data_IF_141278915602
#
_entry.id   IF_141278915602
#
_cell.length_a   1.000
_cell.length_b   1.000
_cell.length_c   1.000
_cell.angle_alpha   90.00
_cell.angle_beta   90.00
_cell.angle_gamma   90.00
#
_symmetry.space_group_name_H-M   'P 1'
#
loop_
_entity.id
_entity.type
_entity.pdbx_description
1 polymer ?
#
# COMPACT_ATOMS: atom_id res chain seq x y z
N UNK A 1 5.76 2.19 10.70
CA UNK A 1 4.99 2.41 10.88
C UNK A 1 2.80 1.71 10.90
N UNK A 2 2.86 2.06 11.58
CA UNK A 2 0.97 1.20 11.82
C UNK A 2 0.10 1.72 11.48
N UNK A 3 -1.21 1.36 11.38
CA UNK A 3 -2.35 2.00 11.34
C UNK A 3 -3.68 1.00 12.10
N UNK A 4 -4.58 2.02 12.40
CA UNK A 4 -5.56 1.31 12.88
C UNK A 4 -6.97 1.56 12.41
N UNK A 5 -7.45 0.75 12.44
CA UNK A 5 -8.98 1.00 11.56
C UNK A 5 -10.17 1.02 13.09
N UNK A 6 -10.86 1.36 12.81
CA UNK A 6 -11.75 1.78 14.38
C UNK A 6 -13.55 1.18 13.48
N UNK A 7 -14.42 1.12 14.23
CA UNK A 7 -15.85 0.38 13.82
C UNK A 7 -16.51 1.92 13.01
N UNK A 8 -16.42 3.05 13.55
CA UNK A 8 -16.97 4.16 12.89
C UNK A 8 -16.58 4.22 11.09
N UNK A 9 -15.74 3.80 11.17
CA UNK A 9 -14.41 3.76 9.64
C UNK A 9 -13.26 4.96 9.80
N UNK A 10 -13.13 5.20 10.86
CA UNK A 10 -11.70 6.30 10.89
C UNK A 10 -10.82 5.39 11.13
N UNK A 11 -9.85 5.96 10.33
CA UNK A 11 -8.81 5.59 9.99
C UNK A 11 -7.07 6.69 10.60
N UNK A 12 -6.24 5.89 11.48
CA UNK A 12 -5.14 6.40 12.35
C UNK A 12 -4.25 5.66 11.73
N UNK A 13 -2.99 6.73 12.63
CA UNK A 13 -1.39 5.51 12.21
C UNK A 13 -0.67 6.36 12.88
N UNK A 14 0.27 5.51 13.19
CA UNK A 14 1.45 5.46 14.54
C UNK A 14 2.46 5.51 13.87
N UNK A 15 3.47 6.23 14.41
CA UNK A 15 5.18 5.78 13.78
C UNK A 15 5.84 5.17 14.65
N UNK A 16 5.27 3.86 14.74
CA UNK A 16 5.88 2.73 15.90
C UNK A 16 6.23 2.02 14.84
N UNK A 17 7.12 0.62 15.30
CA UNK A 17 7.79 -0.32 14.62
C UNK A 17 6.71 -1.23 15.68
N UNK A 18 6.23 -2.55 15.07
CA UNK A 18 5.46 -2.90 15.28
C UNK A 18 6.09 -4.31 16.83
N UNK A 19 7.43 -4.59 16.52
CA UNK A 19 7.90 -4.97 17.18
C UNK A 19 7.78 -4.76 18.86
N UNK A 20 8.24 -3.07 18.41
CA UNK A 20 8.48 -2.29 19.51
C UNK A 20 6.63 -2.06 20.41
N UNK A 21 5.91 -2.35 20.09
CA UNK A 21 4.58 -1.83 19.94
C UNK A 21 4.20 -3.27 21.03
N UNK A 22 4.14 -4.33 20.28
CA UNK A 22 4.39 -6.00 21.10
C UNK A 22 4.81 -5.88 22.18
N UNK A 23 6.16 -5.80 22.32
CA UNK A 23 6.75 -5.54 23.23
C UNK A 23 6.42 -4.92 24.55
N UNK A 24 5.74 -4.00 24.29
CA UNK A 24 5.34 -3.24 25.53
C UNK A 24 3.98 -3.75 25.69
N UNK A 25 3.02 -3.87 25.01
CA UNK A 25 2.24 -4.65 25.11
C UNK A 25 2.04 -6.08 26.55
N UNK A 26 2.69 -6.39 25.91
CA UNK A 26 3.26 -7.88 26.81
C UNK A 26 4.25 -7.55 28.20
N UNK A 27 4.41 -6.49 28.31
CA UNK A 27 5.20 -6.18 29.47
C UNK A 27 4.45 -5.40 30.06
N UNK A 28 3.45 -5.69 29.42
CA UNK A 28 2.12 -4.23 30.57
C UNK A 28 2.01 -2.83 30.24
N UNK A 29 3.64 -2.46 29.81
CA UNK A 29 4.11 -0.74 29.66
C UNK A 29 2.76 -0.04 29.07
N UNK A 30 2.09 -0.49 28.19
CA UNK A 30 1.64 0.14 26.96
C UNK A 30 0.77 -0.74 26.25
N UNK A 31 -0.84 -0.86 25.92
CA UNK A 31 -1.70 -1.71 25.24
C UNK A 31 -1.52 -0.70 23.30
N UNK A 32 -1.45 -1.41 22.60
CA UNK A 32 -2.07 -1.34 21.51
C UNK A 32 -2.87 -0.05 21.09
N UNK A 33 -3.99 -0.26 21.35
CA UNK A 33 -5.15 1.00 21.68
C UNK A 33 -4.42 2.11 22.08
N UNK A 34 -3.66 2.27 23.22
CA UNK A 34 -3.39 3.61 23.33
C UNK A 34 -1.87 4.23 22.97
N UNK A 35 -1.54 3.90 22.00
CA UNK A 35 -0.59 4.23 21.07
C UNK A 35 -0.90 5.39 20.96
N UNK A 36 -0.15 6.93 21.05
CA UNK A 36 -0.31 8.07 19.82
C UNK A 36 -0.60 8.47 18.75
N UNK A 37 -1.98 7.66 18.64
CA UNK A 37 -2.64 7.59 17.29
C UNK A 37 -2.76 8.63 16.37
N UNK A 38 -2.46 9.13 15.42
CA UNK A 38 -3.03 10.27 14.69
C UNK A 38 -3.50 10.08 13.59
N UNK A 39 -4.71 11.05 13.37
CA UNK A 39 -5.63 10.97 11.84
C UNK A 39 -5.11 10.58 10.61
N UNK A 40 -5.31 9.75 9.65
CA UNK A 40 -4.22 9.15 8.28
C UNK A 40 -4.94 10.36 7.79
N UNK A 41 -4.55 11.21 6.87
CA UNK A 41 -4.60 12.20 5.77
C UNK A 41 -5.45 11.67 4.85
N UNK A 42 -5.78 10.41 4.20
CA UNK A 42 -6.12 9.89 3.62
C UNK A 42 -5.56 9.20 2.54
N UNK A 43 -4.55 8.53 2.63
CA UNK A 43 -3.63 7.83 2.33
C UNK A 43 -4.38 6.42 2.09
N UNK A 44 -5.33 5.23 2.87
CA UNK A 44 -5.79 4.62 2.83
C UNK A 44 -7.66 4.72 3.02
N UNK A 45 -7.85 3.72 1.70
CA UNK A 45 -9.26 3.48 1.75
C UNK A 45 -9.95 3.08 3.31
N UNK A 46 -10.82 2.99 4.08
CA UNK A 46 -11.05 2.69 5.19
C UNK A 46 -11.44 0.93 4.86
N UNK A 47 -12.30 0.58 3.32
CA UNK A 47 -12.36 -0.57 3.27
C UNK A 47 -11.17 -1.59 3.05
N UNK A 48 -10.91 -0.97 2.34
CA UNK A 48 -9.20 -1.59 2.00
C UNK A 48 -8.63 -2.23 3.56
N UNK A 49 -8.46 -1.13 3.76
CA UNK A 49 -7.72 -1.32 5.61
C UNK A 49 -8.46 -2.05 6.22
N UNK A 50 -9.97 -2.43 5.96
CA UNK A 50 -10.66 -3.22 6.92
C UNK A 50 -10.29 -4.32 6.35
N UNK A 51 -10.77 -4.69 4.83
CA UNK A 51 -9.98 -6.12 4.00
C UNK A 51 -8.89 -6.58 5.04
N UNK A 52 -7.76 -6.12 4.90
CA UNK A 52 -6.28 -6.11 5.00
C UNK A 52 -6.16 -6.68 6.40
N UNK A 53 -6.76 -5.70 7.52
CA UNK A 53 -7.37 -5.83 9.19
C UNK A 53 -7.44 -6.89 9.27
N UNK A 54 -8.61 -7.57 8.50
CA UNK A 54 -9.41 -9.66 9.20
C UNK A 54 -8.38 -10.09 9.00
N UNK A 55 -7.39 -9.64 7.80
CA UNK A 55 -6.52 -11.59 7.44
C UNK A 55 -5.28 -11.11 7.95
N UNK A 56 -4.29 -9.69 8.22
CA UNK A 56 -3.28 -9.63 8.70
C UNK A 56 -3.20 -8.74 9.70
N UNK A 57 -4.05 -8.31 10.41
CA UNK A 57 -4.55 -7.46 11.51
C UNK A 57 -3.96 -7.97 13.13
N UNK A 58 -4.24 -7.34 13.83
CA UNK A 58 -4.08 -7.68 15.85
C UNK A 58 -5.16 -6.60 16.16
N UNK A 59 -6.00 -7.61 16.95
CA UNK A 59 -6.74 -6.55 18.16
C UNK A 59 -6.42 -6.31 18.80
N UNK A 60 -6.55 -4.59 18.91
CA UNK A 60 -6.24 -3.31 19.99
C UNK A 60 -7.53 -3.10 20.53
N UNK A 61 -8.62 -4.46 20.97
CA UNK A 61 -9.79 -3.81 21.38
C UNK A 61 -10.51 -3.03 20.96
N UNK A 62 -10.23 -1.65 20.46
CA UNK A 62 -11.03 -0.02 20.32
C UNK A 62 -10.89 -0.40 18.75
N UNK A 63 -10.87 -1.74 18.09
CA UNK A 63 -10.20 -1.73 16.55
C UNK A 63 -9.25 -2.42 16.28
N UNK A 64 -8.75 -2.59 14.47
CA UNK A 64 -7.83 -3.81 14.40
C UNK A 64 -6.58 -2.76 14.11
N UNK A 65 -5.84 -3.22 14.33
CA UNK A 65 -4.25 -2.95 13.73
C UNK A 65 -3.67 -3.25 12.86
N UNK A 66 -2.94 -2.74 11.84
CA UNK A 66 -2.04 -3.36 10.22
C UNK A 66 -1.00 -2.83 10.44
N UNK A 67 -0.10 -3.38 10.12
CA UNK A 67 1.12 -3.43 9.84
C UNK A 67 1.03 -2.24 8.87
N UNK A 68 2.28 -1.23 8.46
CA UNK A 68 2.40 -0.58 7.19
C UNK A 68 2.79 -0.74 6.36
N UNK A 69 3.46 -2.46 6.38
CA UNK A 69 4.71 -3.29 5.45
C UNK A 69 2.74 -3.71 4.55
N UNK A 70 1.71 -4.38 5.20
CA UNK A 70 1.11 -4.96 4.57
C UNK A 70 0.18 -4.01 3.61
N UNK A 71 0.05 -2.55 4.24
CA UNK A 71 -0.85 -1.63 3.54
C UNK A 71 -0.26 -1.16 2.42
N UNK A 72 1.73 -1.02 2.57
CA UNK A 72 2.49 -0.72 1.39
C UNK A 72 2.38 -1.21 0.29
N UNK A 73 2.38 -2.98 0.71
CA UNK A 73 2.19 -4.07 -0.67
C UNK A 73 1.09 -3.87 -1.23
N UNK A 74 0.32 -3.41 -0.23
CA UNK A 74 -1.88 -3.39 -1.02
C UNK A 74 -1.51 -2.52 -1.73
N UNK A 75 -1.25 -1.27 -1.85
CA UNK A 75 -1.36 0.59 -2.40
C UNK A 75 0.31 0.37 -3.46
N UNK A 76 1.27 -0.86 -3.52
CA UNK A 76 2.10 -0.67 -4.59
C UNK A 76 1.45 -0.78 -5.83
N UNK A 77 1.09 -1.35 -6.23
CA UNK A 77 0.44 -1.57 -8.00
C UNK A 77 -0.30 -0.16 -8.19
N UNK A 78 -0.89 0.47 -7.03
CA UNK A 78 -1.40 1.92 -7.70
C UNK A 78 -0.35 3.18 -7.84
N UNK A 79 0.63 2.56 -7.15
CA UNK A 79 1.99 3.77 -6.94
C UNK A 79 2.52 3.38 -8.07
N UNK A 80 2.47 2.38 -8.90
CA UNK A 80 3.57 1.94 -9.67
C UNK A 80 3.05 2.33 -11.26
N UNK A 81 1.35 2.35 -11.26
CA UNK A 81 0.51 2.42 -12.40
C UNK A 81 0.72 4.27 -12.54
N UNK A 82 0.42 5.00 -11.08
CA UNK A 82 0.21 5.96 -11.24
C UNK A 82 2.08 6.69 -12.23
N UNK A 83 2.48 6.09 -11.11
CA UNK A 83 4.62 6.64 -11.54
C UNK A 83 4.36 6.33 -12.81
N UNK A 84 3.96 4.77 -13.62
CA UNK A 84 4.13 5.14 -15.11
C UNK A 84 3.31 5.83 -16.19
N UNK A 85 1.88 6.13 -15.44
CA UNK A 85 1.30 6.86 -15.97
C UNK A 85 1.98 8.66 -16.13
N UNK A 86 2.68 8.99 -15.15
CA UNK A 86 3.35 10.30 -15.22
C UNK A 86 4.06 10.09 -15.97
N UNK A 87 5.11 8.82 -16.28
CA UNK A 87 6.00 8.73 -17.07
C UNK A 87 5.85 8.96 -18.57
N UNK A 88 4.63 8.69 -18.81
CA UNK A 88 4.13 8.65 -20.32
C UNK A 88 3.65 10.31 -20.44
N UNK A 89 3.31 11.07 -19.86
CA UNK A 89 2.72 12.37 -20.26
C UNK A 89 4.25 13.08 -20.03
N UNK A 90 5.12 12.88 -19.04
CA UNK A 90 6.35 13.75 -19.45
C UNK A 90 6.64 13.16 -20.54
N UNK A 91 7.02 11.81 -21.33
CA UNK A 91 8.02 11.70 -22.24
C UNK A 91 6.90 12.38 -23.37
N UNK A 92 5.50 12.37 -23.80
CA UNK A 92 4.74 12.82 -24.63
C UNK A 92 4.65 14.20 -24.88
N UNK A 93 5.12 15.16 -23.83
CA UNK A 93 5.36 16.17 -23.88
C UNK A 93 6.87 16.65 -24.19
N UNK A 94 8.04 15.91 -23.97
CA UNK A 94 9.09 16.36 -24.34
C UNK A 94 9.30 15.98 -26.19
N UNK A 95 8.62 14.73 -26.53
CA UNK A 95 8.41 14.51 -27.57
C UNK A 95 7.81 15.42 -28.69
N UNK A 96 6.85 16.40 -27.86
CA UNK A 96 6.31 17.37 -28.44
C UNK A 96 6.84 18.45 -28.76
N UNK A 97 8.28 18.81 -28.27
CA UNK A 97 9.23 19.84 -28.15
C UNK A 97 10.41 19.40 -29.06
N UNK A 98 10.95 18.34 -29.02
CA UNK A 98 12.10 17.77 -29.91
C UNK A 98 11.75 17.70 -31.40
N UNK A 99 12.97 18.37 -31.94
CA UNK A 99 13.22 18.53 -33.23
C UNK A 99 13.68 16.86 -33.75
N UNK A 100 13.35 16.77 -35.05
CA UNK A 100 13.42 15.60 -36.01
C UNK A 100 14.80 15.18 -35.71
N UNK A 101 15.67 13.86 -35.25
CA UNK A 101 16.60 13.61 -35.73
C UNK A 101 17.26 13.92 -36.86
N UNK A 102 18.51 14.58 -36.76
CA UNK A 102 20.02 14.59 -37.50
C UNK A 102 20.45 13.14 -38.18
N UNK A 103 20.59 12.86 -39.15
CA UNK A 103 21.53 11.80 -39.28
C UNK A 103 22.73 11.58 -38.67
N UNK A 104 23.42 12.21 -38.78
CA UNK A 104 24.90 12.10 -37.31
C UNK A 104 24.35 11.40 -36.23
N UNK A 105 23.18 11.79 -35.66
CA UNK A 105 22.59 11.47 -33.89
C UNK A 105 21.24 10.09 -34.32
N UNK A 106 21.59 9.34 -35.22
CA UNK A 106 20.60 8.28 -35.57
C UNK A 106 21.51 6.91 -34.53
N UNK A 107 22.41 6.85 -34.65
CA UNK A 107 23.26 5.58 -33.72
C UNK A 107 22.68 6.03 -32.17
N UNK A 108 22.94 7.17 -31.61
CA UNK A 108 22.97 7.54 -30.54
C UNK A 108 20.87 7.26 -29.94
N UNK A 109 20.03 8.04 -31.29
CA UNK A 109 18.86 7.94 -30.65
C UNK A 109 18.11 5.92 -30.66
N UNK A 110 18.81 5.57 -31.51
CA UNK A 110 18.73 3.90 -31.56
C UNK A 110 19.15 3.27 -30.14
N UNK A 111 20.18 3.56 -29.53
CA UNK A 111 20.49 3.23 -28.12
C UNK A 111 19.78 3.71 -26.89
N UNK A 112 19.12 5.24 -26.99
CA UNK A 112 18.46 5.61 -25.76
C UNK A 112 17.17 4.90 -26.35
N UNK A 113 16.36 4.79 -27.20
CA UNK A 113 15.61 4.15 -27.57
C UNK A 113 15.47 2.20 -27.72
N UNK A 114 16.49 1.99 -27.31
CA UNK A 114 16.33 0.39 -27.04
C UNK A 114 16.80 0.74 -25.45
N UNK A 115 17.32 1.46 -24.78
CA UNK A 115 17.63 1.91 -23.15
C UNK A 115 15.95 2.30 -22.93
N UNK A 116 15.03 2.99 -23.34
CA UNK A 116 13.94 3.16 -22.78
C UNK A 116 12.78 2.01 -23.06
N UNK A 117 13.36 1.27 -23.83
CA UNK A 117 12.20 -0.01 -23.92
C UNK A 117 12.61 -1.28 -22.69
N UNK A 118 14.04 -1.21 -22.60
CA UNK A 118 14.25 -2.18 -21.27
C UNK A 118 13.70 -1.76 -20.59
N UNK A 119 13.75 -0.35 -19.82
CA UNK A 119 13.37 0.47 -18.51
C UNK A 119 11.71 0.49 -18.72
N UNK A 120 10.95 0.17 -19.91
CA UNK A 120 9.94 -0.04 -19.92
C UNK A 120 9.24 -1.64 -19.67
N UNK A 121 10.14 -2.53 -19.74
CA UNK A 121 10.45 -3.95 -19.54
C UNK A 121 10.01 -4.26 -18.26
N UNK A 122 11.09 -3.20 -17.79
CA UNK A 122 11.61 -3.77 -16.33
C UNK A 122 10.27 -3.31 -15.51
N UNK A 123 9.83 -1.76 -15.81
CA UNK A 123 8.31 -1.59 -15.09
C UNK A 123 7.44 -2.00 -15.15
N UNK A 124 7.47 -3.14 -16.46
CA UNK A 124 6.05 -3.77 -16.38
C UNK A 124 6.01 -5.12 -15.64
N UNK A 125 7.66 -5.70 -15.54
CA UNK A 125 7.55 -6.56 -14.46
C UNK A 125 7.71 -6.24 -13.39
N UNK A 126 7.48 -5.10 -12.72
CA UNK A 126 7.70 -4.30 -11.37
C UNK A 126 6.25 -4.89 -10.74
N UNK A 127 5.75 -3.78 -11.82
CA UNK A 127 4.12 -4.00 -11.69
C UNK A 127 3.39 -5.23 -11.56
N UNK A 128 3.57 -6.05 -12.60
CA UNK A 128 3.33 -7.61 -12.57
C UNK A 128 3.87 -8.07 -11.06
N UNK A 129 4.62 -7.91 -10.69
CA UNK A 129 5.24 -8.29 -9.39
C UNK A 129 4.66 -8.03 -8.45
N UNK A 130 3.96 -7.11 -8.23
CA UNK A 130 3.45 -5.87 -6.96
C UNK A 130 2.13 -6.52 -7.45
N UNK A 131 1.21 -6.93 -8.14
CA UNK A 131 0.22 -6.62 -8.57
C UNK A 131 0.14 -8.28 -8.11
N UNK A 132 0.58 -9.16 -8.62
CA UNK A 132 0.52 -10.54 -7.66
C UNK A 132 1.03 -11.10 -6.26
N UNK A 133 1.64 -9.47 -5.33
CA UNK A 133 1.82 -9.88 -3.95
C UNK A 133 1.02 -9.33 -3.59
N UNK A 134 -0.02 -8.27 -4.36
CA UNK A 134 -1.06 -7.98 -3.99
C UNK A 134 -2.17 -8.90 -3.86
N UNK A 135 -2.43 -9.27 -4.79
CA UNK A 135 -3.32 -10.44 -5.09
C UNK A 135 -3.25 -11.52 -4.05
N UNK A 136 -2.16 -12.04 -3.50
CA UNK A 136 -1.75 -13.07 -2.74
C UNK A 136 -1.82 -12.27 -1.62
N UNK A 137 -2.00 -11.35 -1.37
CA UNK A 137 -2.40 -10.63 0.47
C UNK A 137 -3.78 -10.47 0.97
N UNK A 138 -4.18 -9.94 -0.85
CA UNK A 138 -6.29 -10.18 -0.63
C UNK A 138 -7.10 -12.16 -0.72
N UNK A 139 -6.03 -12.82 -1.25
CA UNK A 139 -6.48 -14.48 -0.89
C UNK A 139 -6.21 -14.97 0.14
N UNK A 140 -5.28 -14.46 0.96
CA UNK A 140 -5.53 -15.27 2.12
C UNK A 140 -6.87 -14.66 2.98
N UNK A 141 -6.77 -16.30 4.05
CA UNK A 141 -8.42 -16.29 4.55
C UNK A 141 -8.07 -15.11 5.51
N UNK A 142 -9.71 -14.47 5.21
CA UNK A 142 -10.17 -13.74 6.69
C UNK A 142 -10.24 -14.45 7.83
N UNK A 143 -9.74 -13.85 9.19
CA UNK A 143 -9.15 -14.57 10.32
C UNK A 143 -10.74 -14.56 11.18
N UNK A 144 -11.17 -15.52 11.16
CA UNK A 144 -12.57 -15.45 12.60
C UNK A 144 -12.55 -14.72 13.72
N UNK A 145 -11.06 -14.83 14.47
CA UNK A 145 -10.77 -13.98 15.78
C UNK A 145 -10.92 -12.76 15.28
N UNK A 146 -10.44 -12.03 14.23
CA UNK A 146 -10.16 -10.78 13.83
C UNK A 146 -12.20 -10.32 13.68
N UNK A 147 -12.69 -11.14 13.10
CA UNK A 147 -13.94 -10.73 12.71
C UNK A 147 -14.70 -10.74 13.79
N UNK A 148 -14.72 -11.57 14.91
CA UNK A 148 -15.41 -11.25 16.62
C UNK A 148 -14.57 -10.28 17.16
N UNK A 149 -13.14 -9.68 16.61
CA UNK A 149 -12.77 -8.20 17.64
C UNK A 149 -13.13 -7.73 16.91
N UNK A 150 -13.63 -7.04 15.47
CA UNK A 150 -14.34 -6.06 14.56
C UNK A 150 -15.83 -5.62 15.23
N UNK A 151 -16.31 -7.00 15.66
CA UNK A 151 -17.61 -6.66 16.05
C UNK A 151 -17.82 -6.64 16.99
N UNK A 152 -17.23 -7.04 18.43
CA UNK A 152 -17.36 -7.00 19.45
C UNK A 152 -16.52 -5.05 19.72
N UNK A 153 -15.57 -4.55 19.33
CA UNK A 153 -15.97 -3.10 18.84
C UNK A 153 -16.76 -2.64 19.02
N UNK A 154 -17.53 -2.84 17.72
CA UNK A 154 -19.25 -2.42 17.43
C UNK A 154 -19.01 -2.36 15.88
N UNK A 155 -17.95 -3.25 15.61
CA UNK A 155 -18.46 -2.96 13.59
C UNK A 155 -19.08 -3.85 13.11
N UNK A 156 -19.50 -3.76 12.11
CA UNK A 156 -20.68 -4.56 11.35
C UNK A 156 -19.73 -5.42 10.52
N UNK A 157 -20.18 -6.57 10.29
CA UNK A 157 -19.59 -7.68 9.50
C UNK A 157 -19.78 -7.60 7.82
N UNK A 158 -18.35 -7.68 7.43
CA UNK A 158 -18.35 -7.16 5.67
C UNK A 158 -19.59 -8.18 5.87
N UNK A 159 -20.24 -7.92 4.51
CA UNK A 159 -21.22 -8.42 3.65
C UNK A 159 -19.73 -9.67 3.05
N UNK A 160 -20.43 -11.12 3.14
CA UNK A 160 -19.94 -11.95 1.92
C UNK A 160 -20.29 -11.66 0.58
#
# INVERSE_FOLDING_TARGET
>A
MLYLITPDSTVYTADIELGLALADEKAGRRRLADLDWRPDPGTVEPARLLALALRHGIDARRGLVVHGGFVAQALEPDRLRAVQQNHRLVTQQLESIADEPRFEDRAWFRHERAVAEEARQASNGALREAEKRAEELAEDPVQDHLVRAWQRAGGLAPAE
#
